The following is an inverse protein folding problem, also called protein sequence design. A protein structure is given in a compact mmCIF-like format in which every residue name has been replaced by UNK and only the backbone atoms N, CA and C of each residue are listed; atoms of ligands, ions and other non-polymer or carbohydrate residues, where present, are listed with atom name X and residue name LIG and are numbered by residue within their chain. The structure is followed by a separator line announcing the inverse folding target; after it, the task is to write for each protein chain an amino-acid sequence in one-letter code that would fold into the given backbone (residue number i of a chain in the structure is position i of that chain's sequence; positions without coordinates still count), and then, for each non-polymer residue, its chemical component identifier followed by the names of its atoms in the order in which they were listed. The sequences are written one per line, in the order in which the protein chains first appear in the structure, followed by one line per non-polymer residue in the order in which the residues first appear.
data_IF_957621827371
#
_entry.id   IF_957621827371
#
_cell.length_a   1.000
_cell.length_b   1.000
_cell.length_c   1.000
_cell.angle_alpha   90.00
_cell.angle_beta   90.00
_cell.angle_gamma   90.00
#
_symmetry.space_group_name_H-M   'P 1'
#
loop_
_entity.id
_entity.type
_entity.pdbx_description
1 polymer ?
#
# COMPACT_ATOMS: atom_id res chain seq x y z
N UNK A 1 -19.24 17.93 -11.94
CA UNK A 1 -18.31 16.52 -11.95
C UNK A 1 -17.69 16.95 -10.91
N UNK A 2 -17.30 16.01 -9.60
CA UNK A 2 -16.77 16.33 -8.26
C UNK A 2 -15.00 15.13 -8.68
N UNK A 3 -14.49 16.10 -8.03
CA UNK A 3 -12.72 15.58 -8.01
C UNK A 3 -12.67 14.79 -6.99
N UNK A 4 -12.15 13.76 -7.95
CA UNK A 4 -11.43 13.07 -6.68
C UNK A 4 -9.71 12.97 -6.77
N UNK A 5 -8.68 13.10 -5.69
CA UNK A 5 -7.76 13.35 -5.64
C UNK A 5 -6.51 12.32 -5.20
N UNK A 6 -6.37 11.28 -5.56
CA UNK A 6 -6.19 10.02 -5.55
C UNK A 6 -4.29 10.61 -4.97
N UNK A 7 -4.07 10.42 -3.79
CA UNK A 7 -2.89 11.03 -2.95
C UNK A 7 -1.66 9.72 -2.40
N UNK A 8 -0.71 9.49 -3.09
CA UNK A 8 0.63 8.58 -2.44
C UNK A 8 0.97 9.58 -1.60
N UNK A 9 2.08 8.73 -0.84
CA UNK A 9 2.79 9.52 0.21
C UNK A 9 4.05 9.80 -1.31
N UNK A 10 4.35 9.11 -2.39
CA UNK A 10 5.45 9.73 -3.04
C UNK A 10 6.63 8.52 -2.61
N UNK A 11 7.77 8.96 -3.82
CA UNK A 11 8.89 8.00 -3.81
C UNK A 11 9.85 8.51 -4.80
N UNK A 12 11.60 8.47 -4.27
CA UNK A 12 12.19 8.59 -5.40
C UNK A 12 11.88 7.25 -5.99
N UNK A 13 11.46 6.36 -6.17
CA UNK A 13 11.59 5.28 -7.01
C UNK A 13 10.01 5.63 -8.09
N UNK A 14 10.59 5.42 -9.03
CA UNK A 14 9.54 5.94 -10.37
C UNK A 14 8.16 5.41 -10.44
N UNK A 15 8.89 4.15 -10.57
CA UNK A 15 7.91 2.81 -10.32
C UNK A 15 6.36 3.15 -9.58
N UNK A 16 7.07 3.86 -8.16
CA UNK A 16 5.79 3.77 -7.12
C UNK A 16 4.96 4.93 -8.00
N UNK A 17 4.97 6.08 -8.49
CA UNK A 17 4.39 7.44 -9.07
C UNK A 17 3.55 6.38 -10.21
N UNK A 18 4.53 5.88 -10.86
CA UNK A 18 3.48 5.00 -12.18
C UNK A 18 2.71 4.08 -11.61
N UNK A 19 2.82 3.36 -10.86
CA UNK A 19 1.63 2.93 -9.71
C UNK A 19 0.24 3.64 -9.44
N UNK A 20 0.35 4.43 -9.16
CA UNK A 20 -0.84 5.62 -8.32
C UNK A 20 -1.44 6.23 -9.75
N UNK A 21 -0.24 7.12 -10.68
CA UNK A 21 -0.71 7.10 -12.02
C UNK A 21 -1.67 5.96 -12.73
N UNK A 22 -1.48 4.71 -12.52
CA UNK A 22 -2.11 3.56 -13.47
C UNK A 22 -3.15 3.53 -12.64
N UNK A 23 -3.38 3.44 -11.53
CA UNK A 23 -4.83 3.72 -10.70
C UNK A 23 -6.01 4.95 -11.18
N UNK A 24 -4.94 5.98 -11.00
CA UNK A 24 -5.86 7.09 -11.62
C UNK A 24 -6.52 6.85 -13.17
N UNK A 25 -5.57 6.61 -13.82
CA UNK A 25 -5.84 6.11 -15.29
C UNK A 25 -7.30 5.47 -15.68
N UNK A 26 -7.19 3.92 -15.07
CA UNK A 26 -8.24 3.05 -14.74
C UNK A 26 -9.26 3.55 -13.75
N UNK A 27 -9.45 4.12 -13.06
CA UNK A 27 -10.27 5.17 -12.22
C UNK A 27 -11.40 6.04 -13.25
N UNK A 28 -10.71 6.49 -13.82
CA UNK A 28 -10.87 7.44 -14.95
C UNK A 28 -11.55 6.84 -16.38
N UNK A 29 -11.22 5.67 -16.51
CA UNK A 29 -11.62 4.77 -17.54
C UNK A 29 -12.90 4.02 -17.23
N UNK A 30 -13.13 3.73 -15.86
CA UNK A 30 -14.06 3.20 -15.18
C UNK A 30 -15.30 4.38 -15.26
N UNK A 31 -14.74 5.42 -14.74
CA UNK A 31 -15.75 6.47 -14.42
C UNK A 31 -15.33 7.65 -14.91
N UNK A 32 -15.89 7.90 -16.39
CA UNK A 32 -15.94 8.86 -17.27
C UNK A 32 -16.00 10.12 -16.55
N UNK A 33 -17.42 10.29 -15.60
CA UNK A 33 -17.78 11.92 -15.06
C UNK A 33 -16.76 12.13 -14.09
N UNK A 34 -15.86 11.89 -13.35
CA UNK A 34 -15.17 11.55 -12.39
C UNK A 34 -13.63 12.69 -12.69
N UNK A 35 -13.55 13.34 -12.04
CA UNK A 35 -12.19 13.94 -12.34
C UNK A 35 -11.03 13.31 -11.56
N UNK A 36 -10.43 12.71 -11.85
CA UNK A 36 -9.51 11.58 -10.88
C UNK A 36 -8.30 12.20 -11.24
N UNK A 37 -7.02 12.72 -9.94
CA UNK A 37 -6.12 13.69 -10.09
C UNK A 37 -5.28 13.06 -9.46
N UNK A 38 -4.13 12.15 -9.72
CA UNK A 38 -3.18 11.46 -8.50
C UNK A 38 -2.60 12.78 -8.62
N UNK A 39 -1.96 12.90 -6.66
CA UNK A 39 -1.26 13.80 -6.02
C UNK A 39 -0.08 12.72 -4.87
N UNK A 40 1.03 13.65 -5.26
CA UNK A 40 2.05 13.11 -3.74
C UNK A 40 2.33 14.29 -2.81
N UNK A 41 2.10 13.61 -1.67
CA UNK A 41 2.83 13.92 -0.56
C UNK A 41 4.26 14.51 -0.33
N UNK A 42 4.84 13.85 -0.91
CA UNK A 42 6.70 14.06 -1.11
C UNK A 42 7.17 13.43 -1.83
N UNK A 43 8.41 14.19 -1.95
CA UNK A 43 8.84 13.18 -3.70
C UNK A 43 8.83 12.88 -4.85
N UNK A 44 7.71 13.24 -5.31
CA UNK A 44 6.80 13.13 -6.76
C UNK A 44 6.09 14.03 -7.42
N UNK A 45 5.76 14.31 -8.06
CA UNK A 45 5.09 15.29 -9.05
C UNK A 45 3.36 14.52 -9.51
N UNK A 46 1.94 15.27 -9.42
CA UNK A 46 2.16 16.53 -8.65
C UNK A 46 2.30 16.71 -7.50
N UNK A 47 2.39 17.79 -6.58
CA UNK A 47 2.49 17.71 -5.55
C UNK A 47 1.18 18.16 -4.66
N UNK A 48 0.78 17.47 -3.74
CA UNK A 48 -0.55 17.70 -3.32
C UNK A 48 -1.01 18.72 -2.91
N UNK A 49 -0.39 19.66 -2.16
CA UNK A 49 -0.73 20.93 -2.11
C UNK A 49 -1.07 21.88 -3.32
N UNK A 50 -0.31 21.50 -4.31
CA UNK A 50 -0.55 22.31 -5.73
C UNK A 50 -1.72 21.68 -6.11
N UNK A 51 -1.97 20.40 -6.44
CA UNK A 51 -3.52 19.76 -6.40
C UNK A 51 -4.41 20.49 -6.34
N UNK A 52 -4.09 20.67 -4.31
CA UNK A 52 -5.67 21.24 -3.88
C UNK A 52 -5.53 22.53 -3.75
N UNK A 53 -4.28 23.47 -4.28
CA UNK A 53 -4.21 25.06 -4.22
C UNK A 53 -5.41 25.19 -5.55
N UNK A 54 -5.22 24.46 -6.80
CA UNK A 54 -5.80 24.33 -7.98
C UNK A 54 -6.92 24.31 -8.18
N UNK A 55 -7.27 23.62 -7.20
CA UNK A 55 -8.94 23.43 -7.50
C UNK A 55 -9.81 24.53 -7.58
N UNK A 56 -11.07 24.33 -8.25
CA UNK A 56 -11.68 25.54 -8.51
C UNK A 56 -12.80 25.66 -7.21
N UNK A 57 -12.97 27.05 -7.21
CA UNK A 57 -13.68 27.82 -5.65
C UNK A 57 -15.11 26.92 -5.64
N UNK A 58 -15.35 26.72 -4.40
CA UNK A 58 -16.70 26.05 -4.45
C UNK A 58 -17.33 24.71 -4.64
N UNK A 59 -16.01 24.09 -5.58
CA UNK A 59 -16.67 22.51 -6.09
C UNK A 59 -15.68 21.53 -4.98
N UNK A 60 -16.48 20.31 -4.40
CA UNK A 60 -16.32 19.42 -3.70
C UNK A 60 -15.75 18.47 -4.79
N UNK A 61 -14.66 17.92 -3.38
CA UNK A 61 -13.22 17.19 -3.95
C UNK A 61 -13.19 15.91 -2.51
N UNK A 62 -12.52 15.18 -2.78
CA UNK A 62 -12.40 13.97 -2.02
C UNK A 62 -10.83 13.62 -2.13
N UNK A 63 -10.03 13.52 -1.14
CA UNK A 63 -8.91 12.94 -0.72
C UNK A 63 -8.70 11.55 -0.50
N UNK A 64 -8.35 10.70 -1.72
CA UNK A 64 -8.75 9.37 -1.03
C UNK A 64 -7.39 8.63 -1.13
N UNK A 65 -6.60 8.35 0.55
CA UNK A 65 -5.63 7.98 0.55
C UNK A 65 -4.81 6.60 -0.17
N UNK A 66 -4.03 6.57 -0.44
CA UNK A 66 -3.15 5.40 -1.52
C UNK A 66 -2.69 4.54 -0.53
N UNK A 67 -2.67 4.23 1.20
CA UNK A 67 -1.77 4.43 1.55
C UNK A 67 -2.08 3.04 2.81
N UNK A 68 -1.58 2.03 2.40
CA UNK A 68 -2.11 0.65 3.12
C UNK A 68 -1.58 -0.05 4.32
N UNK A 69 -0.82 0.78 4.87
CA UNK A 69 -0.56 0.97 6.64
C UNK A 69 -1.45 2.32 7.06
N UNK A 70 -1.82 2.29 8.26
CA UNK A 70 -2.37 3.15 8.72
C UNK A 70 -1.32 4.15 9.24
N UNK A 71 -1.09 5.06 8.51
CA UNK A 71 0.22 6.13 8.68
C UNK A 71 -0.39 7.18 9.26
N UNK A 72 -0.18 7.19 10.80
CA UNK A 72 -0.52 8.06 11.52
C UNK A 72 -0.45 9.31 11.25
N UNK A 73 0.64 9.40 10.56
CA UNK A 73 1.32 10.61 9.31
C UNK A 73 0.23 11.26 8.51
N UNK A 74 -0.15 10.68 7.33
CA UNK A 74 -1.73 11.04 6.71
C UNK A 74 -2.72 11.41 7.23
N UNK A 75 -2.82 10.88 8.39
CA UNK A 75 -4.17 11.22 9.39
C UNK A 75 -4.32 12.82 9.60
N UNK A 76 -2.75 13.00 9.57
CA UNK A 76 -2.51 14.33 10.32
C UNK A 76 -1.47 15.56 9.02
N UNK A 77 -0.90 14.86 8.11
CA UNK A 77 -0.14 15.51 7.21
C UNK A 77 -1.05 16.07 5.89
N UNK A 78 -2.40 14.93 5.85
CA UNK A 78 -3.16 15.75 4.64
C UNK A 78 -4.27 16.79 4.82
N UNK A 79 -4.72 16.73 6.37
CA UNK A 79 -5.22 17.68 7.24
C UNK A 79 -4.91 18.86 6.91
N UNK A 80 -3.36 19.23 7.10
CA UNK A 80 -2.73 20.18 7.78
C UNK A 80 -2.24 20.28 5.92
N UNK A 81 -1.91 19.76 5.00
CA UNK A 81 -1.75 20.58 3.76
C UNK A 81 -2.71 20.84 3.12
N UNK A 82 -4.28 20.63 3.47
CA UNK A 82 -5.52 20.64 2.93
C UNK A 82 -5.40 22.53 3.29
N UNK A 83 -5.57 22.49 4.33
CA UNK A 83 -5.55 23.84 5.76
C UNK A 83 -4.79 24.60 5.16
N UNK A 84 -3.67 24.60 4.39
CA UNK A 84 -2.31 25.39 3.93
C UNK A 84 -2.78 25.66 2.92
N UNK A 85 -3.43 25.26 2.03
CA UNK A 85 -3.50 25.24 0.67
C UNK A 85 -4.93 25.88 0.04
N UNK A 86 -5.38 26.52 1.62
CA UNK A 86 -6.98 27.34 1.81
C UNK A 86 -8.29 26.63 1.00
N UNK A 87 -7.89 25.40 0.82
CA UNK A 87 -9.01 24.85 0.25
C UNK A 87 -10.11 24.43 1.58
N UNK A 88 -11.79 24.83 0.39
CA UNK A 88 -12.95 24.58 1.17
C UNK A 88 -13.62 23.82 0.63
N UNK A 89 -14.31 22.79 1.15
CA UNK A 89 -15.27 21.73 1.06
C UNK A 89 -14.47 20.70 0.35
N UNK A 90 -13.46 20.00 0.56
CA UNK A 90 -12.53 19.23 0.34
C UNK A 90 -12.52 17.71 1.70
N UNK A 91 -12.95 16.81 1.68
CA UNK A 91 -13.25 16.29 2.20
C UNK A 91 -12.04 14.86 2.60
N UNK A 92 -12.06 13.94 3.46
CA UNK A 92 -10.80 12.72 3.05
C UNK A 92 -11.46 11.64 3.38
N UNK A 93 -11.25 10.74 2.54
CA UNK A 93 -11.63 9.15 2.79
C UNK A 93 -10.36 8.81 3.66
N UNK A 94 -11.34 7.46 4.55
CA UNK A 94 -10.26 6.31 5.25
C UNK A 94 -8.65 6.24 4.14
N UNK A 95 -7.59 5.50 4.89
CA UNK A 95 -6.86 4.77 4.13
C UNK A 95 -7.20 3.75 3.59
N UNK A 96 -7.14 3.22 2.43
CA UNK A 96 -6.92 1.91 2.19
C UNK A 96 -6.73 0.60 3.30
N UNK A 97 -5.86 0.55 3.73
CA UNK A 97 -5.34 0.24 4.93
C UNK A 97 -5.58 -1.93 5.02
N UNK A 98 -5.56 -2.44 5.85
CA UNK A 98 -5.52 -3.60 5.90
C UNK A 98 -7.18 -3.91 5.03
N UNK A 99 -7.57 -3.67 4.18
CA UNK A 99 -8.84 -4.41 3.97
C UNK A 99 -8.67 -5.80 3.36
N UNK A 100 -9.57 -6.33 3.34
CA UNK A 100 -10.00 -7.90 2.90
C UNK A 100 -9.70 -8.37 1.36
N UNK A 101 -9.92 -7.21 0.85
CA UNK A 101 -9.96 -7.22 -0.72
C UNK A 101 -8.35 -7.07 -0.91
N UNK A 102 -7.97 -6.30 -0.38
CA UNK A 102 -6.37 -6.18 -0.62
C UNK A 102 -5.59 -7.47 -0.56
N UNK A 103 -6.31 -8.22 0.60
CA UNK A 103 -5.34 -9.58 0.90
C UNK A 103 -5.93 -10.59 -0.14
N UNK A 104 -7.36 -10.33 -0.70
CA UNK A 104 -7.45 -10.99 -1.73
C UNK A 104 -6.44 -11.28 -2.81
N UNK A 105 -6.09 -9.51 -3.24
CA UNK A 105 -5.28 -9.46 -4.18
C UNK A 105 -3.63 -9.64 -4.27
N UNK A 106 -3.90 -9.45 -2.95
CA UNK A 106 -1.87 -10.67 -2.72
C UNK A 106 -2.53 -12.18 -3.36
N UNK A 107 -3.21 -12.85 -2.64
CA UNK A 107 -3.48 -13.98 -2.91
C UNK A 107 -3.74 -14.53 -4.19
N UNK A 108 -4.73 -13.49 -5.08
CA UNK A 108 -4.64 -13.57 -6.79
C UNK A 108 -3.21 -13.74 -7.23
N UNK A 109 -2.51 -12.67 -6.83
CA UNK A 109 -1.35 -12.38 -7.23
C UNK A 109 0.01 -13.87 -7.28
N UNK A 110 0.09 -14.26 -5.96
CA UNK A 110 0.59 -15.82 -5.71
C UNK A 110 0.21 -16.32 -6.56
N UNK A 111 -1.24 -17.07 -6.87
CA UNK A 111 -1.88 -17.53 -7.56
C UNK A 111 -1.21 -17.55 -8.95
N UNK A 112 -1.60 -16.25 -9.85
CA UNK A 112 -0.58 -15.88 -10.94
C UNK A 112 0.64 -16.14 -10.72
N UNK A 113 1.68 -16.30 -10.25
CA UNK A 113 3.04 -17.23 -9.61
C UNK A 113 3.14 -18.48 -9.86
N UNK A 114 1.98 -19.23 -10.07
CA UNK A 114 1.98 -20.85 -9.75
C UNK A 114 1.79 -21.07 -8.22
N UNK A 115 2.14 -20.07 -7.18
CA UNK A 115 1.64 -20.44 -6.07
C UNK A 115 0.67 -21.47 -5.55
N UNK A 116 0.65 -22.51 -5.54
CA UNK A 116 -0.73 -23.37 -4.70
C UNK A 116 -0.99 -23.41 -3.38
N UNK A 117 -2.08 -22.87 -3.40
CA UNK A 117 -2.71 -23.11 -1.87
C UNK A 117 -2.36 -23.79 -1.11
N UNK A 118 -2.15 -25.37 -1.20
CA UNK A 118 -1.75 -26.36 -0.99
C UNK A 118 -0.23 -26.83 -0.71
N UNK A 119 0.41 -25.99 -0.88
CA UNK A 119 1.85 -26.08 -0.67
C UNK A 119 2.10 -26.13 0.86
N UNK A 120 2.76 -27.20 1.32
CA UNK A 120 3.15 -27.70 2.50
C UNK A 120 4.21 -26.69 3.27
N UNK A 121 4.99 -26.81 2.31
CA UNK A 121 6.55 -26.54 2.21
C UNK A 121 6.70 -25.13 2.05
N UNK A 122 5.60 -24.41 1.55
CA UNK A 122 5.68 -22.61 1.16
C UNK A 122 5.98 -21.57 2.48
N UNK A 123 6.59 -21.10 2.89
CA UNK A 123 6.34 -20.31 3.65
C UNK A 123 6.77 -18.90 2.96
N UNK A 124 5.64 -17.74 3.36
CA UNK A 124 5.29 -16.75 3.58
C UNK A 124 5.99 -15.35 4.10
N UNK A 125 6.52 -14.52 3.55
CA UNK A 125 6.93 -13.33 4.46
C UNK A 125 6.43 -12.20 3.64
N UNK A 126 5.44 -11.35 4.63
CA UNK A 126 4.88 -9.86 4.25
C UNK A 126 6.08 -8.91 4.73
N UNK A 127 6.28 -8.27 4.09
CA UNK A 127 7.50 -7.21 4.02
C UNK A 127 6.58 -5.68 4.44
N UNK A 128 6.53 -5.36 5.29
CA UNK A 128 6.00 -3.76 5.79
C UNK A 128 7.10 -2.33 5.80
N UNK A 129 6.61 -1.81 5.87
CA UNK A 129 7.76 -0.88 6.08
C UNK A 129 8.02 -0.48 7.51
N UNK A 130 7.10 -0.80 8.74
CA UNK A 130 7.17 -1.16 9.92
C UNK A 130 7.08 0.90 10.30
N UNK A 131 6.50 1.41 11.70
CA UNK A 131 5.82 2.29 12.06
C UNK A 131 6.87 2.05 13.54
N UNK A 132 6.77 3.57 13.98
CA UNK A 132 7.20 3.92 15.63
C UNK A 132 5.81 3.50 16.62
N UNK A 133 4.99 3.78 15.43
CA UNK A 133 3.30 2.81 16.46
C UNK A 133 3.06 1.43 16.11
N UNK A 134 3.13 0.96 17.69
CA UNK A 134 2.70 -0.72 18.00
C UNK A 134 1.95 -1.01 17.43
N UNK A 135 0.63 0.12 17.66
CA UNK A 135 -0.85 -0.79 17.57
C UNK A 135 -1.02 -0.52 15.62
N UNK A 136 -0.29 0.31 14.75
CA UNK A 136 -0.14 0.39 13.77
C UNK A 136 0.54 -1.11 13.33
N UNK A 137 1.52 -1.30 13.74
CA UNK A 137 2.49 -2.57 13.63
C UNK A 137 1.67 -4.02 13.50
N UNK A 138 0.75 -3.94 14.50
CA UNK A 138 0.02 -5.39 15.32
C UNK A 138 -1.33 -5.36 14.40
N UNK A 139 -1.95 -4.34 13.68
CA UNK A 139 -3.06 -4.50 12.73
C UNK A 139 -2.21 -4.76 11.49
N UNK A 140 -1.02 -4.25 10.98
CA UNK A 140 -0.36 -4.37 9.52
C UNK A 140 0.60 -6.05 9.59
N UNK A 141 0.40 -6.26 10.89
CA UNK A 141 0.80 -8.50 10.95
C UNK A 141 -0.47 -9.14 11.06
N UNK A 142 -1.39 -8.52 10.61
CA UNK A 142 -2.85 -9.40 10.61
C UNK A 142 -2.95 -9.68 9.10
N UNK A 143 -2.37 -9.02 8.13
CA UNK A 143 -2.60 -9.24 7.23
C UNK A 143 -1.45 -10.39 6.58
N UNK A 144 -0.40 -10.79 7.32
CA UNK A 144 0.72 -12.60 7.11
C UNK A 144 -0.67 -13.48 7.26
N UNK A 145 -1.58 -13.30 8.78
CA UNK A 145 -2.67 -13.83 9.40
C UNK A 145 -3.52 -14.58 8.52
N UNK A 146 -4.26 -13.28 7.84
CA UNK A 146 -5.12 -13.13 7.10
C UNK A 146 -4.54 -13.90 5.21
N UNK A 147 -3.67 -13.94 4.77
CA UNK A 147 -3.66 -14.25 3.75
C UNK A 147 -3.25 -15.96 3.78
N UNK A 148 -2.33 -16.42 4.76
CA UNK A 148 -2.38 -17.66 5.05
C UNK A 148 -3.98 -18.65 5.24
N UNK A 149 -4.99 -17.85 5.76
CA UNK A 149 -6.00 -18.46 6.08
C UNK A 149 -6.56 -18.90 4.88
N UNK A 150 -6.96 -20.45 5.14
CA UNK A 150 -7.30 -21.41 4.07
C UNK A 150 -6.24 -22.09 3.27
N UNK A 151 -5.00 -21.51 3.60
CA UNK A 151 -4.07 -22.52 3.04
C UNK A 151 -3.90 -23.40 3.80
N UNK A 152 -2.87 -24.28 3.08
CA UNK A 152 -2.05 -25.43 3.77
C UNK A 152 -0.44 -25.21 4.04
N UNK A 153 -0.06 -23.66 3.71
CA UNK A 153 1.54 -23.17 3.86
C UNK A 153 1.97 -23.50 5.19
N UNK A 154 3.41 -23.99 5.43
CA UNK A 154 4.21 -23.69 6.59
C UNK A 154 3.81 -22.61 6.95
N UNK A 155 3.53 -21.37 6.58
CA UNK A 155 3.13 -20.51 7.36
C UNK A 155 2.93 -19.21 6.32
N UNK A 156 2.41 -18.45 6.86
CA UNK A 156 2.90 -16.51 6.88
C UNK A 156 3.22 -16.00 7.86
N UNK A 157 3.98 -14.71 7.75
CA UNK A 157 4.65 -13.92 8.76
C UNK A 157 4.88 -12.71 8.20
N UNK A 158 4.71 -11.61 9.01
CA UNK A 158 5.49 -10.00 8.50
C UNK A 158 6.64 -10.03 9.36
N UNK A 159 7.41 -8.94 8.08
CA UNK A 159 8.75 -8.34 8.85
C UNK A 159 8.92 -7.14 8.15
N UNK A 160 9.63 -6.38 8.99
CA UNK A 160 9.60 -4.27 8.80
C UNK A 160 11.02 -4.04 8.26
N UNK A 161 10.78 -3.23 7.39
CA UNK A 161 12.03 -3.06 6.95
C UNK A 161 12.58 -1.48 7.31
N UNK A 162 11.80 -0.71 8.51
CA UNK A 162 12.90 0.15 8.80
C UNK A 162 12.63 0.02 10.43
N UNK A 163 12.23 -0.70 11.13
CA UNK A 163 12.05 -1.49 12.41
C UNK A 163 13.12 -2.66 12.94
N UNK A 164 13.69 -2.59 14.01
CA UNK A 164 14.61 -3.59 14.10
C UNK A 164 14.25 -5.37 13.93
N UNK A 165 12.64 -5.19 14.31
CA UNK A 165 12.25 -6.85 14.89
C UNK A 165 10.72 -6.67 14.15
N UNK A 166 10.51 -7.75 14.14
CA UNK A 166 10.55 -8.69 13.44
C UNK A 166 11.47 -8.28 11.97
N UNK A 167 12.56 -8.50 11.54
CA UNK A 167 13.40 -8.80 10.66
C UNK A 167 13.13 -9.81 9.57
N UNK A 168 13.54 -8.95 8.24
CA UNK A 168 13.33 -10.38 7.39
C UNK A 168 14.15 -12.11 7.21
N UNK A 169 15.50 -11.50 7.95
CA UNK A 169 16.03 -12.66 8.47
C UNK A 169 15.65 -13.08 9.82
N UNK A 170 14.96 -12.50 10.47
CA UNK A 170 13.91 -13.29 11.87
C UNK A 170 13.11 -13.60 11.55
N UNK A 171 12.53 -13.36 10.31
CA UNK A 171 10.67 -13.72 9.67
C UNK A 171 11.02 -15.30 8.90
N UNK A 172 12.22 -15.04 8.26
CA UNK A 172 12.66 -16.42 7.38
C UNK A 172 13.20 -17.71 8.09
N UNK A 173 13.71 -17.36 9.00
CA UNK A 173 13.89 -18.07 10.19
C UNK A 173 13.02 -18.99 10.87
N UNK A 174 12.04 -17.82 11.20
CA UNK A 174 10.95 -18.70 12.10
C UNK A 174 10.34 -19.12 10.99
N UNK A 175 9.50 -19.19 9.76
CA UNK A 175 9.07 -20.32 8.76
C UNK A 175 10.28 -21.35 8.71
N UNK A 176 11.32 -21.17 8.59
CA UNK A 176 11.64 -22.04 8.20
C UNK A 176 12.06 -23.61 9.59
N UNK A 177 12.01 -22.90 10.26
CA UNK A 177 11.54 -23.75 11.76
C UNK A 177 10.32 -24.29 11.89
N UNK A 178 9.17 -23.98 10.95
CA UNK A 178 8.14 -24.78 10.72
C UNK A 178 7.92 -25.22 9.67
N UNK A 179 9.21 -25.64 9.09
CA UNK A 179 9.06 -26.59 7.82
C UNK A 179 8.87 -25.95 6.43
N UNK A 180 9.11 -24.69 6.68
CA UNK A 180 9.33 -23.88 5.42
C UNK A 180 10.38 -24.40 4.02
N UNK A 181 10.18 -24.66 3.12
CA UNK A 181 11.32 -25.12 2.10
C UNK A 181 12.32 -23.98 2.01
N UNK A 182 13.69 -23.77 1.40
CA UNK A 182 13.69 -22.82 0.97
C UNK A 182 13.70 -22.79 -0.54
N UNK A 183 13.09 -22.67 -1.26
CA UNK A 183 12.51 -22.25 -2.76
C UNK A 183 13.17 -21.55 -3.33
N UNK A 184 14.29 -21.03 -3.99
CA UNK A 184 14.44 -19.58 -4.35
C UNK A 184 13.80 -19.53 -5.76
N UNK A 185 12.50 -19.73 -5.82
CA UNK A 185 11.91 -19.23 -7.14
C UNK A 185 12.11 -17.75 -7.51
N UNK A 186 12.81 -16.77 -7.48
CA UNK A 186 13.18 -15.45 -8.26
C UNK A 186 13.57 -16.19 -9.29
N UNK A 187 12.73 -15.95 -10.56
CA UNK A 187 13.15 -15.46 -11.84
C UNK A 187 13.07 -14.25 -12.14
N UNK A 188 13.68 -13.30 -11.32
CA UNK A 188 13.57 -11.70 -11.34
C UNK A 188 15.10 -10.84 -11.73
N UNK A 189 14.85 -11.26 -12.81
CA UNK A 189 16.50 -10.46 -13.76
C UNK A 189 16.45 -9.36 -12.72
N UNK A 190 16.89 -8.72 -11.76
CA UNK A 190 17.46 -7.41 -11.27
C UNK A 190 19.00 -7.38 -12.31
N UNK A 191 18.90 -6.84 -13.16
CA UNK A 191 19.47 -5.88 -13.92
C UNK A 191 20.14 -4.62 -13.62
N UNK A 192 21.19 -4.94 -12.82
CA UNK A 192 22.05 -3.54 -12.17
C UNK A 192 22.06 -3.08 -13.71
N UNK A 193 21.97 -1.68 -13.88
CA UNK A 193 22.09 -0.71 -14.62
C UNK A 193 22.42 0.68 -13.84
#
# INVERSE_FOLDING_TARGET
MSTLILTAHGSKDPRSAANARAVAAELTRIRPGLDVRPAFLELAEPAFIDVVAGLPNGRPAVVTPLLLASAYHARRDIPDQIARAGAHGVRQADVLGEDVRLVSVLRERLAELGISPLDRDLGVVVVAIGSSNTAANARTAQVAAALAAGTRWAGATIAFATRPQPSVADAVARLRRRGAAASSSHRGSWHRG
#
